data_IF_842711075796
#
_entry.id   IF_842711075796
#
_cell.length_a   1.000
_cell.length_b   1.000
_cell.length_c   1.000
_cell.angle_alpha   90.00
_cell.angle_beta   90.00
_cell.angle_gamma   90.00
#
_symmetry.space_group_name_H-M   'P 1'
#
loop_
_entity.id
_entity.type
_entity.pdbx_description
1 polymer ?
#
# COMPACT_ATOMS: atom_id res chain seq x y z
N UNK A 1 -39.77 50.13 46.78
CA UNK A 1 -38.64 50.82 46.33
C UNK A 1 -38.71 51.39 45.15
N UNK A 2 -39.11 51.39 44.15
CA UNK A 2 -38.84 51.66 42.63
C UNK A 2 -39.76 52.78 42.13
N UNK A 3 -40.87 53.39 43.08
CA UNK A 3 -41.66 54.34 42.68
C UNK A 3 -41.62 55.85 42.92
N UNK A 4 -40.23 55.99 43.17
CA UNK A 4 -39.69 57.39 43.53
C UNK A 4 -38.51 58.28 42.81
N UNK A 5 -38.39 57.38 41.72
CA UNK A 5 -37.07 57.76 40.64
C UNK A 5 -37.81 58.31 39.75
N UNK A 6 -37.02 59.05 39.08
CA UNK A 6 -37.36 59.74 37.50
C UNK A 6 -37.41 58.91 36.28
N UNK A 7 -38.47 58.87 35.52
CA UNK A 7 -38.45 58.08 34.53
C UNK A 7 -37.31 57.50 33.75
N UNK A 8 -36.60 58.45 33.64
CA UNK A 8 -34.91 58.26 33.16
C UNK A 8 -34.19 57.32 34.05
N UNK A 9 -34.11 57.74 35.63
CA UNK A 9 -33.36 56.41 36.51
C UNK A 9 -33.79 54.97 35.91
N UNK A 10 -35.20 54.91 36.33
CA UNK A 10 -35.99 53.77 36.07
C UNK A 10 -35.62 53.33 34.38
N UNK A 11 -35.80 53.78 33.53
CA UNK A 11 -35.19 53.10 32.41
C UNK A 11 -34.10 53.05 32.14
N UNK A 12 -33.13 53.56 32.50
CA UNK A 12 -31.45 53.43 32.87
C UNK A 12 -31.20 51.86 33.83
N UNK A 13 -31.85 51.93 35.00
CA UNK A 13 -32.09 50.85 35.77
C UNK A 13 -32.57 49.48 34.96
N UNK A 14 -33.31 49.26 34.04
CA UNK A 14 -34.39 48.69 33.27
C UNK A 14 -33.22 48.27 32.19
N UNK A 15 -32.80 48.81 31.86
CA UNK A 15 -32.00 48.67 30.36
C UNK A 15 -30.20 47.72 31.32
N UNK A 16 -30.51 48.32 32.40
CA UNK A 16 -29.22 47.91 32.91
C UNK A 16 -29.13 46.50 33.19
N UNK A 17 -30.47 46.32 34.14
CA UNK A 17 -30.83 44.88 34.72
C UNK A 17 -30.67 44.42 33.43
N UNK A 18 -31.42 44.84 32.34
CA UNK A 18 -31.43 43.54 30.97
C UNK A 18 -30.43 42.96 30.59
N UNK A 19 -29.39 44.05 30.51
CA UNK A 19 -27.63 43.93 30.07
C UNK A 19 -27.01 42.95 31.26
N UNK A 20 -27.29 42.88 31.97
CA UNK A 20 -26.74 41.81 33.32
C UNK A 20 -27.36 40.56 32.80
N UNK A 21 -28.76 40.68 32.73
CA UNK A 21 -29.45 39.38 32.53
C UNK A 21 -28.82 38.70 31.15
N UNK A 22 -28.34 39.65 30.19
CA UNK A 22 -28.21 38.66 28.50
C UNK A 22 -26.52 38.85 28.87
N UNK A 23 -25.46 39.24 29.43
CA UNK A 23 -24.58 38.87 30.02
C UNK A 23 -24.56 37.69 30.42
N UNK A 24 -25.35 37.41 31.58
CA UNK A 24 -24.88 36.19 32.33
C UNK A 24 -25.22 35.34 31.56
N UNK A 25 -26.63 35.61 30.68
CA UNK A 25 -27.66 34.25 29.85
C UNK A 25 -25.80 33.99 28.77
N UNK A 26 -25.82 34.78 28.20
CA UNK A 26 -24.40 34.68 27.05
C UNK A 26 -23.60 33.81 27.87
N UNK A 27 -22.80 34.32 29.44
CA UNK A 27 -22.04 33.51 29.57
C UNK A 27 -21.99 32.19 30.20
N UNK A 28 -23.26 31.92 30.59
CA UNK A 28 -23.85 30.89 31.08
C UNK A 28 -23.90 29.63 29.41
N UNK A 29 -24.48 30.61 28.26
CA UNK A 29 -24.16 29.47 26.96
C UNK A 29 -22.85 29.41 26.61
N UNK A 30 -22.21 30.24 27.02
CA UNK A 30 -20.81 30.24 26.59
C UNK A 30 -19.75 29.26 27.56
N UNK A 31 -20.31 28.95 28.46
CA UNK A 31 -19.69 28.07 29.43
C UNK A 31 -20.19 26.69 29.27
N UNK A 32 -21.22 26.26 28.63
CA UNK A 32 -22.36 25.00 28.97
C UNK A 32 -21.66 24.79 27.15
N UNK A 33 -21.52 25.82 26.35
CA UNK A 33 -20.96 25.27 24.76
C UNK A 33 -18.81 25.21 24.66
N UNK A 34 -18.59 25.49 26.36
CA UNK A 34 -17.24 25.64 26.28
C UNK A 34 -17.07 23.81 27.47
N UNK A 35 -17.98 23.21 27.40
CA UNK A 35 -17.62 21.90 28.36
C UNK A 35 -16.89 21.15 27.14
N UNK A 36 -15.46 20.63 27.77
CA UNK A 36 -14.26 19.93 26.61
C UNK A 36 -15.34 18.72 26.08
N UNK A 37 -15.35 18.38 24.89
CA UNK A 37 -15.95 17.24 24.79
C UNK A 37 -14.63 15.91 25.25
N UNK A 38 -15.86 15.11 26.35
CA UNK A 38 -14.67 13.78 26.57
C UNK A 38 -13.90 13.24 25.60
N UNK A 39 -12.32 13.56 26.04
CA UNK A 39 -11.26 13.13 25.38
C UNK A 39 -11.51 11.56 25.05
N UNK A 40 -11.33 11.10 23.70
CA UNK A 40 -11.81 9.64 23.35
C UNK A 40 -10.90 8.54 24.28
N UNK A 41 -11.54 7.88 24.60
CA UNK A 41 -11.26 6.59 25.56
C UNK A 41 -11.43 4.73 24.82
N UNK A 42 -10.05 4.31 24.83
CA UNK A 42 -10.33 3.44 23.89
C UNK A 42 -10.87 2.28 24.47
N UNK A 43 -12.08 1.76 23.66
CA UNK A 43 -13.03 0.95 24.36
C UNK A 43 -14.56 1.47 24.94
N UNK A 44 -15.08 2.95 24.79
CA UNK A 44 -15.91 3.72 24.74
C UNK A 44 -16.98 3.22 23.80
N UNK A 45 -18.19 3.10 23.70
CA UNK A 45 -19.44 2.71 23.16
C UNK A 45 -19.74 4.11 22.63
N UNK A 46 -19.51 4.69 21.41
CA UNK A 46 -19.85 6.19 20.82
C UNK A 46 -21.13 6.01 20.21
N UNK A 47 -22.10 5.96 21.02
CA UNK A 47 -23.62 6.16 20.23
C UNK A 47 -23.80 6.78 19.16
N UNK A 48 -24.33 6.33 17.67
CA UNK A 48 -24.51 6.71 16.69
C UNK A 48 -22.70 6.92 15.90
N UNK A 49 -21.88 6.62 15.98
CA UNK A 49 -20.61 6.92 15.39
C UNK A 49 -20.32 5.45 15.45
N UNK A 50 -20.53 4.24 15.87
CA UNK A 50 -20.50 3.09 15.19
C UNK A 50 -22.03 2.85 14.72
N UNK A 51 -22.28 2.83 13.24
CA UNK A 51 -23.15 2.42 12.47
C UNK A 51 -22.78 0.86 12.75
N UNK A 52 -24.22 0.15 13.50
CA UNK A 52 -23.91 -1.45 13.60
C UNK A 52 -24.81 -1.16 11.70
N UNK A 53 -23.55 -1.74 11.23
CA UNK A 53 -24.04 -2.18 9.99
C UNK A 53 -24.21 -3.49 9.81
N UNK A 54 -25.24 -3.87 10.80
CA UNK A 54 -25.94 -5.57 10.77
C UNK A 54 -26.92 -5.43 10.17
N UNK A 55 -26.92 -5.47 8.63
CA UNK A 55 -27.85 -6.51 7.90
C UNK A 55 -28.04 -7.37 7.87
N UNK A 56 -29.04 -8.38 8.44
CA UNK A 56 -29.12 -9.60 8.69
C UNK A 56 -29.73 -9.98 6.67
N UNK A 57 -28.47 -10.96 6.21
CA UNK A 57 -28.92 -11.48 5.06
C UNK A 57 -29.56 -12.59 5.27
N UNK A 58 -30.73 -12.34 4.27
CA UNK A 58 -31.75 -13.42 4.21
C UNK A 58 -31.29 -15.04 3.89
N UNK A 59 -31.90 -15.40 4.30
CA UNK A 59 -31.07 -17.57 4.65
C UNK A 59 -30.59 -17.76 3.49
N UNK A 60 -31.02 -17.48 1.97
CA UNK A 60 -30.90 -17.56 0.88
C UNK A 60 -29.39 -17.29 0.20
N UNK A 61 -29.64 -15.74 0.89
CA UNK A 61 -28.15 -15.15 0.11
C UNK A 61 -27.18 -15.87 -0.22
N UNK A 62 -26.47 -15.93 -1.53
CA UNK A 62 -25.20 -16.40 -2.23
C UNK A 62 -24.08 -16.28 -0.99
N UNK A 63 -23.59 -17.38 -0.74
CA UNK A 63 -22.32 -17.27 0.64
C UNK A 63 -21.34 -17.54 -0.25
N UNK A 64 -20.62 -16.56 -0.70
CA UNK A 64 -19.07 -16.82 -1.53
C UNK A 64 -18.16 -17.46 -0.37
N UNK A 65 -17.99 -18.58 -0.51
CA UNK A 65 -16.82 -19.21 0.73
C UNK A 65 -15.63 -19.63 -0.42
N UNK A 66 -13.88 -19.21 0.33
CA UNK A 66 -12.77 -19.50 -0.42
C UNK A 66 -12.82 -20.91 0.12
N UNK A 67 -12.16 -22.13 -0.33
CA UNK A 67 -11.45 -22.88 0.13
C UNK A 67 -9.71 -22.52 -0.28
N UNK A 68 -9.09 -22.98 0.99
CA UNK A 68 -7.66 -23.03 0.72
C UNK A 68 -7.00 -24.79 -0.31
N UNK A 69 -6.87 -24.25 -1.38
CA UNK A 69 -6.28 -25.26 -2.40
C UNK A 69 -4.97 -25.15 -2.84
N UNK A 70 -4.05 -24.35 -1.57
CA UNK A 70 -2.25 -23.53 -2.45
C UNK A 70 -1.70 -25.35 -2.87
N UNK A 71 -1.89 -26.15 -1.69
CA UNK A 71 -1.08 -27.51 -1.79
C UNK A 71 -1.89 -28.34 -2.82
N UNK A 72 -3.13 -28.98 -2.89
CA UNK A 72 -3.53 -29.56 -3.64
C UNK A 72 -3.25 -28.87 -5.04
N UNK A 73 -3.31 -27.46 -5.52
CA UNK A 73 -2.97 -27.20 -6.46
C UNK A 73 -1.41 -27.04 -7.35
N UNK A 74 -0.90 -27.40 -6.07
CA UNK A 74 0.82 -27.41 -6.80
C UNK A 74 1.29 -26.43 -6.62
N UNK A 75 0.54 -25.18 -5.37
CA UNK A 75 1.70 -24.31 -5.41
C UNK A 75 2.85 -24.12 -4.32
N UNK A 76 3.87 -24.15 -4.37
CA UNK A 76 5.03 -24.70 -3.48
C UNK A 76 5.25 -23.10 -3.54
N UNK A 77 5.19 -22.40 -2.64
CA UNK A 77 5.76 -21.07 -2.18
C UNK A 77 6.24 -20.65 -1.15
N UNK A 78 7.24 -20.43 -1.06
CA UNK A 78 7.76 -19.88 0.08
C UNK A 78 8.58 -18.17 0.69
N UNK A 79 7.59 -17.42 0.77
CA UNK A 79 8.04 -15.90 0.96
C UNK A 79 9.73 -16.03 2.09
N UNK A 80 10.19 -15.00 1.44
CA UNK A 80 11.66 -14.48 2.91
C UNK A 80 12.12 -16.08 2.68
N UNK A 81 13.68 -15.65 2.48
CA UNK A 81 14.39 -16.71 2.98
C UNK A 81 15.18 -16.35 4.12
N UNK A 82 15.88 -16.96 5.46
CA UNK A 82 16.76 -16.39 6.41
C UNK A 82 15.84 -15.62 7.89
N UNK A 83 16.86 -14.71 8.33
CA UNK A 83 16.37 -13.92 9.19
C UNK A 83 15.86 -12.43 9.13
N UNK A 84 14.91 -12.11 8.87
CA UNK A 84 14.61 -10.62 9.28
C UNK A 84 15.22 -9.69 10.08
N UNK A 85 15.77 -8.66 9.42
CA UNK A 85 16.66 -7.42 10.67
C UNK A 85 15.33 -6.79 10.72
N UNK A 86 14.35 -6.82 10.34
CA UNK A 86 12.98 -5.50 10.85
C UNK A 86 13.53 -4.35 9.83
N UNK A 87 13.44 -4.22 8.62
CA UNK A 87 13.61 -2.86 8.00
C UNK A 87 12.60 -2.73 7.19
N UNK A 88 12.10 -1.78 6.74
CA UNK A 88 11.07 -0.79 5.86
C UNK A 88 10.29 -1.76 4.57
N UNK A 89 11.79 -2.19 3.73
CA UNK A 89 11.83 -2.70 2.40
C UNK A 89 11.73 -4.40 2.98
N UNK A 90 12.15 -4.91 4.01
CA UNK A 90 11.68 -6.27 4.27
C UNK A 90 10.20 -6.43 4.75
N UNK A 91 9.81 -6.11 5.48
CA UNK A 91 8.28 -5.68 6.20
C UNK A 91 7.10 -5.98 5.41
N UNK A 92 6.87 -5.42 3.94
CA UNK A 92 6.22 -4.48 3.59
C UNK A 92 5.87 -5.87 2.96
N UNK A 93 6.04 -7.01 2.85
CA UNK A 93 5.40 -8.05 1.89
C UNK A 93 5.59 -7.72 0.15
N UNK A 94 5.45 -9.15 -0.11
CA UNK A 94 5.11 -8.76 -1.45
C UNK A 94 3.99 -9.00 -2.60
N UNK A 95 3.56 -9.04 -3.42
CA UNK A 95 2.81 -8.68 -4.88
C UNK A 95 2.59 -9.96 -5.47
N UNK A 96 1.91 -10.14 -6.28
CA UNK A 96 1.17 -11.24 -7.23
C UNK A 96 0.45 -10.14 -8.50
N UNK A 97 0.81 -11.23 -9.56
CA UNK A 97 0.20 -10.66 -10.77
C UNK A 97 -0.69 -12.27 -11.76
N UNK A 98 -1.81 -11.99 -12.41
CA UNK A 98 -1.90 -12.60 -12.99
C UNK A 98 -1.80 -12.47 -14.62
N UNK A 99 -1.48 -13.09 -15.77
CA UNK A 99 -2.24 -12.65 -16.96
C UNK A 99 -2.05 -14.50 -17.61
N UNK A 100 -2.23 -14.52 -18.79
CA UNK A 100 -1.95 -15.53 -20.04
C UNK A 100 -0.52 -15.52 -20.45
N UNK A 101 0.39 -16.07 -20.01
CA UNK A 101 1.91 -15.51 -20.59
C UNK A 101 2.16 -16.33 -21.86
N UNK A 102 1.47 -17.14 -21.75
CA UNK A 102 1.94 -18.11 -23.15
C UNK A 102 0.72 -18.43 -24.21
N UNK A 103 -0.28 -17.51 -24.00
CA UNK A 103 -1.17 -17.83 -24.64
C UNK A 103 -2.05 -18.98 -24.89
N UNK A 104 -1.95 -19.49 -23.76
CA UNK A 104 -2.96 -20.84 -24.36
C UNK A 104 -4.23 -21.06 -23.20
N UNK A 105 -4.93 -19.64 -22.93
CA UNK A 105 -6.27 -19.56 -22.59
C UNK A 105 -6.53 -19.64 -21.17
N UNK A 106 -5.13 -20.01 -20.50
CA UNK A 106 -5.53 -19.98 -19.16
C UNK A 106 -4.35 -19.18 -18.28
N UNK A 107 -4.78 -18.15 -17.21
CA UNK A 107 -4.26 -17.51 -16.56
C UNK A 107 -3.08 -17.88 -16.00
N UNK A 108 -1.99 -17.67 -16.01
CA UNK A 108 -0.77 -17.98 -15.17
C UNK A 108 -0.51 -17.10 -13.75
N UNK A 109 0.27 -16.97 -12.76
CA UNK A 109 0.40 -16.42 -11.71
C UNK A 109 1.91 -16.39 -11.23
N UNK A 110 2.64 -14.99 -11.71
CA UNK A 110 3.43 -14.83 -11.16
C UNK A 110 3.75 -14.11 -9.75
N UNK A 111 4.56 -14.58 -8.45
CA UNK A 111 4.65 -14.03 -7.21
C UNK A 111 5.85 -13.73 -7.22
N UNK A 112 5.62 -12.16 -6.63
CA UNK A 112 6.74 -11.47 -6.13
C UNK A 112 7.25 -12.35 -5.09
N UNK A 113 8.60 -11.74 -4.54
CA UNK A 113 9.55 -12.56 -3.82
C UNK A 113 10.61 -11.19 -3.31
N UNK A 114 11.38 -11.60 -2.20
CA UNK A 114 12.06 -10.83 -1.04
C UNK A 114 13.52 -11.56 -1.20
N UNK A 115 14.45 -11.44 -1.75
CA UNK A 115 15.92 -11.97 -1.19
C UNK A 115 16.98 -11.30 -0.21
N UNK A 116 16.35 -11.52 1.23
CA UNK A 116 16.75 -10.99 2.30
C UNK A 116 17.43 -11.65 2.93
N UNK A 117 18.04 -10.68 3.89
CA UNK A 117 17.58 -9.64 4.70
C UNK A 117 18.59 -8.80 3.56
N UNK A 118 18.07 -7.23 3.97
CA UNK A 118 18.50 -6.13 2.93
C UNK A 118 19.97 -5.98 3.01
N UNK A 119 20.29 -6.23 4.01
CA UNK A 119 22.12 -6.65 4.28
C UNK A 119 22.71 -7.27 3.32
N UNK A 120 21.93 -8.27 3.08
CA UNK A 120 22.94 -9.16 1.75
C UNK A 120 23.93 -8.65 0.49
N UNK A 121 24.94 -9.38 0.78
CA UNK A 121 25.60 -9.25 -0.42
C UNK A 121 25.05 -9.05 -1.97
N UNK A 122 25.72 -8.97 -3.16
CA UNK A 122 25.02 -9.13 -4.02
C UNK A 122 25.46 -10.74 -5.05
N UNK A 123 26.66 -11.65 -3.71
CA UNK A 123 26.96 -12.86 -4.42
C UNK A 123 25.66 -13.84 -3.39
N UNK A 124 25.42 -13.31 -2.42
CA UNK A 124 24.39 -13.52 -1.44
C UNK A 124 22.83 -13.60 -1.79
N UNK A 125 22.75 -12.43 -2.84
CA UNK A 125 21.33 -12.68 -3.07
C UNK A 125 21.82 -13.51 -4.58
N UNK A 126 22.37 -13.50 -5.27
CA UNK A 126 22.74 -14.46 -6.40
C UNK A 126 22.02 -15.92 -6.05
N UNK A 127 22.83 -16.35 -4.44
CA UNK A 127 22.57 -17.50 -4.10
C UNK A 127 21.60 -17.88 -3.42
N UNK A 128 20.98 -16.95 -3.00
CA UNK A 128 19.48 -17.26 -2.56
C UNK A 128 18.49 -17.97 -3.15
N UNK A 129 18.03 -19.18 -2.40
CA UNK A 129 16.95 -19.82 -2.68
C UNK A 129 15.48 -18.91 -2.72
N UNK A 130 15.32 -17.37 -2.01
CA UNK A 130 14.37 -16.91 -2.22
C UNK A 130 14.29 -15.96 -3.58
N UNK A 131 13.58 -16.05 -4.44
CA UNK A 131 12.91 -15.33 -5.87
C UNK A 131 12.07 -15.26 -6.30
N UNK A 132 11.64 -14.47 -7.31
CA UNK A 132 10.20 -14.36 -7.75
C UNK A 132 9.80 -15.56 -8.65
N UNK A 133 9.06 -15.88 -8.76
CA UNK A 133 8.17 -17.36 -9.15
C UNK A 133 7.21 -16.94 -10.54
N UNK A 134 7.36 -18.09 -11.45
CA UNK A 134 6.36 -17.96 -12.33
C UNK A 134 5.26 -19.26 -12.33
N UNK A 135 4.33 -19.51 -11.88
CA UNK A 135 3.71 -20.29 -12.07
C UNK A 135 2.71 -20.45 -13.13
N UNK A 136 2.76 -21.74 -14.57
CA UNK A 136 2.15 -22.04 -15.38
C UNK A 136 0.77 -22.89 -15.02
N UNK A 137 -0.31 -21.79 -15.14
CA UNK A 137 -1.57 -22.89 -15.41
C UNK A 137 -1.45 -24.50 -16.25
N UNK A 138 -2.01 -24.84 -15.53
CA UNK A 138 -2.52 -26.41 -16.68
C UNK A 138 -3.66 -26.80 -17.12
N UNK A 139 -4.11 -25.89 -16.84
CA UNK A 139 -6.14 -25.84 -17.72
C UNK A 139 -6.72 -26.89 -16.26
N UNK A 140 -6.49 -27.53 -15.08
CA UNK A 140 -7.07 -28.77 -14.45
C UNK A 140 -6.87 -28.76 -13.34
N UNK A 141 -6.82 -26.98 -12.19
CA UNK A 141 -7.05 -26.38 -11.03
C UNK A 141 -5.21 -26.71 -10.59
N UNK A 142 -4.48 -27.33 -11.10
CA UNK A 142 -2.85 -27.38 -10.91
C UNK A 142 -2.01 -26.31 -11.47
N UNK A 143 -1.05 -26.36 -11.23
CA UNK A 143 0.06 -25.01 -11.24
C UNK A 143 1.52 -25.89 -11.40
N UNK A 144 2.11 -25.51 -12.37
CA UNK A 144 3.78 -25.86 -12.52
C UNK A 144 4.85 -24.49 -12.36
N UNK A 145 5.53 -24.77 -11.98
CA UNK A 145 6.65 -23.90 -11.55
C UNK A 145 7.35 -23.45 -12.73
N UNK A 146 7.36 -22.73 -13.97
CA UNK A 146 7.82 -22.63 -14.69
C UNK A 146 9.25 -21.72 -14.57
N UNK A 147 9.76 -20.98 -13.65
CA UNK A 147 10.41 -19.79 -13.23
C UNK A 147 11.56 -20.27 -14.14
N UNK A 148 12.30 -20.94 -14.29
CA UNK A 148 13.82 -21.51 -14.44
C UNK A 148 13.43 -21.33 -16.20
N UNK A 149 12.54 -21.79 -16.46
CA UNK A 149 12.25 -22.20 -17.48
C UNK A 149 12.10 -20.75 -18.80
N UNK A 150 11.58 -19.85 -18.15
CA UNK A 150 10.90 -19.00 -18.30
C UNK A 150 11.74 -17.83 -18.50
N UNK A 151 12.84 -17.97 -17.31
CA UNK A 151 13.79 -16.27 -16.88
C UNK A 151 13.43 -15.87 -16.24
N UNK A 152 12.79 -15.51 -15.56
CA UNK A 152 11.99 -14.84 -14.99
C UNK A 152 11.98 -14.55 -13.10
N UNK A 153 12.97 -15.82 -12.75
CA UNK A 153 13.33 -15.68 -11.42
C UNK A 153 14.57 -14.64 -10.39
N UNK A 154 13.65 -13.60 -10.48
CA UNK A 154 14.24 -12.37 -10.08
C UNK A 154 14.54 -12.70 -8.60
N UNK A 155 16.10 -12.03 -8.26
CA UNK A 155 16.70 -12.35 -6.87
C UNK A 155 16.94 -10.48 -6.43
N UNK A 156 16.14 -9.95 -5.23
CA UNK A 156 16.41 -8.86 -4.69
C UNK A 156 15.17 -8.62 -3.96
N UNK A 157 15.03 -7.36 -3.86
CA UNK A 157 13.87 -7.03 -2.52
C UNK A 157 12.61 -6.73 -3.39
N UNK A 158 11.74 -7.72 -4.23
CA UNK A 158 10.65 -7.60 -5.28
C UNK A 158 9.58 -6.67 -4.38
N UNK A 159 8.91 -5.91 -5.03
CA UNK A 159 7.63 -5.24 -4.27
C UNK A 159 6.33 -5.49 -4.95
N UNK A 160 6.47 -5.33 -5.70
CA UNK A 160 4.78 -6.00 -6.78
C UNK A 160 5.13 -6.08 -8.25
N UNK A 161 3.73 -7.01 -8.87
CA UNK A 161 4.31 -7.08 -10.46
C UNK A 161 3.20 -6.85 -11.04
N UNK A 162 3.15 -5.99 -12.40
CA UNK A 162 2.32 -6.19 -13.63
C UNK A 162 2.86 -6.61 -14.93
N UNK A 163 1.76 -6.79 -15.19
CA UNK A 163 1.55 -7.17 -16.92
C UNK A 163 1.29 -6.33 -17.62
N UNK A 164 2.15 -6.05 -19.35
CA UNK A 164 1.91 -5.23 -19.59
C UNK A 164 2.24 -5.32 -21.38
N UNK A 165 1.85 -5.18 -22.44
CA UNK A 165 2.27 -5.31 -23.84
C UNK A 165 2.93 -4.13 -24.24
N UNK A 166 3.81 -3.42 -23.86
CA UNK A 166 4.16 -2.46 -24.15
C UNK A 166 4.90 -2.30 -25.44
N UNK A 167 4.80 -3.22 -26.21
CA UNK A 167 5.32 -2.79 -27.83
C UNK A 167 4.43 -3.33 -28.48
N UNK A 168 3.33 -3.50 -28.73
CA UNK A 168 1.83 -4.20 -29.24
C UNK A 168 2.08 -5.49 -29.67
N UNK A 169 3.15 -6.15 -29.45
CA UNK A 169 2.99 -7.80 -30.03
C UNK A 169 2.06 -8.76 -29.57
N UNK A 170 0.99 -8.58 -29.08
CA UNK A 170 0.20 -9.54 -28.52
C UNK A 170 0.44 -10.09 -26.99
N UNK A 171 1.30 -10.38 -27.10
CA UNK A 171 2.09 -10.98 -25.27
C UNK A 171 2.53 -9.84 -24.58
N UNK A 172 1.79 -10.55 -23.67
CA UNK A 172 2.35 -9.94 -21.89
C UNK A 172 3.54 -9.47 -21.79
N UNK A 173 4.11 -8.87 -21.38
CA UNK A 173 5.57 -8.30 -20.90
C UNK A 173 5.66 -8.35 -19.62
N UNK A 174 6.12 -8.68 -18.74
CA UNK A 174 6.01 -8.54 -16.95
C UNK A 174 7.33 -7.34 -16.60
N UNK A 175 6.57 -6.04 -15.84
CA UNK A 175 7.19 -5.47 -14.57
C UNK A 175 7.44 -6.05 -13.51
N UNK A 176 8.63 -5.77 -12.96
CA UNK A 176 8.80 -6.55 -11.39
C UNK A 176 9.63 -4.63 -10.58
N UNK A 177 8.27 -4.26 -10.04
CA UNK A 177 8.95 -3.05 -8.88
C UNK A 177 10.06 -3.75 -7.93
N UNK A 178 10.88 -3.01 -6.79
CA UNK A 178 11.99 -3.46 -6.19
C UNK A 178 11.99 -2.52 -5.37
N UNK A 179 12.64 -2.92 -3.85
CA UNK A 179 13.51 -1.90 -3.49
C UNK A 179 15.49 -2.02 -4.00
N UNK A 180 15.86 -1.07 -5.37
CA UNK A 180 16.90 -0.96 -5.82
C UNK A 180 16.63 -0.19 -7.16
N UNK A 181 16.67 -1.33 -7.92
CA UNK A 181 16.57 -1.33 -9.47
C UNK A 181 14.74 -2.27 -9.90
N UNK A 182 13.89 -1.92 -10.25
CA UNK A 182 12.70 -2.24 -11.64
C UNK A 182 13.51 -3.33 -12.20
N UNK A 183 12.98 -4.43 -12.23
CA UNK A 183 12.83 -5.04 -13.55
C UNK A 183 11.87 -5.23 -14.64
N UNK A 184 12.22 -4.81 -16.12
CA UNK A 184 11.30 -5.59 -17.10
C UNK A 184 12.06 -6.47 -18.10
N UNK A 185 10.81 -7.54 -18.12
CA UNK A 185 11.44 -8.79 -18.66
C UNK A 185 10.51 -8.51 -19.81
N UNK A 186 11.01 -8.63 -21.59
CA UNK A 186 10.23 -8.88 -22.22
C UNK A 186 9.89 -10.41 -22.63
N UNK A 187 8.45 -11.06 -23.03
CA UNK A 187 7.82 -11.94 -23.77
C UNK A 187 8.53 -12.54 -24.98
N UNK A 188 9.02 -13.55 -25.64
CA UNK A 188 9.81 -13.82 -26.49
C UNK A 188 8.67 -14.81 -27.32
N UNK A 189 7.98 -14.96 -26.78
CA UNK A 189 6.70 -15.46 -27.66
C UNK A 189 6.84 -17.40 -27.59
N UNK A 190 7.64 -17.73 -27.01
CA UNK A 190 7.99 -18.93 -26.79
C UNK A 190 7.93 -19.62 -25.50
N UNK A 191 7.19 -19.06 -24.60
CA UNK A 191 7.86 -19.34 -22.85
C UNK A 191 8.98 -18.54 -22.31
N UNK A 192 9.14 -18.27 -22.96
CA UNK A 192 10.94 -17.25 -22.00
C UNK A 192 10.52 -15.84 -22.57
N UNK A 193 11.30 -15.78 -21.61
CA UNK A 193 11.47 -14.03 -21.37
C UNK A 193 12.97 -13.23 -21.33
N UNK A 194 13.50 -12.12 -21.73
CA UNK A 194 14.76 -11.19 -21.86
C UNK A 194 14.77 -10.25 -20.89
N UNK A 195 15.63 -9.91 -20.33
CA UNK A 195 15.67 -8.78 -19.06
C UNK A 195 16.24 -7.67 -20.46
N UNK A 196 14.90 -6.68 -20.54
CA UNK A 196 15.17 -5.21 -21.34
C UNK A 196 15.20 -4.28 -19.99
N UNK A 197 15.48 -4.76 -19.09
CA UNK A 197 15.68 -3.31 -18.43
C UNK A 197 16.86 -2.18 -18.45
N UNK A 198 18.16 -2.36 -19.27
CA UNK A 198 18.99 -1.60 -19.63
C UNK A 198 18.59 -1.04 -20.81
N UNK A 199 18.33 -1.69 -21.81
CA UNK A 199 17.48 -1.51 -23.57
C UNK A 199 16.34 -0.61 -23.32
N UNK A 200 15.55 -0.95 -22.26
CA UNK A 200 14.39 0.16 -22.39
C UNK A 200 14.44 1.35 -21.80
N UNK A 201 15.77 1.88 -20.83
CA UNK A 201 15.89 3.24 -20.16
C UNK A 201 15.25 3.20 -18.93
N UNK A 202 14.95 1.89 -18.78
CA UNK A 202 14.53 1.60 -17.14
C UNK A 202 15.49 1.41 -16.01
N UNK A 203 16.62 1.20 -16.32
CA UNK A 203 18.31 0.55 -15.92
C UNK A 203 18.50 1.97 -15.28
N UNK A 204 19.40 1.40 -14.22
CA UNK A 204 20.41 2.71 -13.73
C UNK A 204 19.59 3.41 -12.34
N UNK A 205 18.19 3.51 -12.16
CA UNK A 205 17.60 4.39 -11.26
C UNK A 205 17.07 3.42 -10.04
N UNK A 206 18.04 3.51 -8.95
CA UNK A 206 17.04 2.97 -7.98
C UNK A 206 16.35 3.87 -6.97
N UNK A 207 15.52 2.88 -5.94
CA UNK A 207 14.92 3.52 -4.94
C UNK A 207 13.51 2.53 -4.36
N UNK A 208 12.98 3.02 -3.49
CA UNK A 208 11.97 2.55 -3.19
C UNK A 208 10.48 2.48 -3.94
N UNK A 209 10.54 1.33 -4.91
CA UNK A 209 9.50 1.33 -6.30
C UNK A 209 8.07 0.42 -5.52
N UNK A 210 7.40 0.73 -4.56
CA UNK A 210 6.15 -0.40 -4.62
C UNK A 210 5.04 -0.49 -4.97
N UNK A 211 4.56 0.45 -6.52
CA UNK A 211 4.07 -0.47 -7.25
C UNK A 211 4.11 0.20 -8.92
N UNK A 212 3.33 -0.37 -9.55
CA UNK A 212 3.20 0.14 -11.21
C UNK A 212 1.99 0.10 -11.66
N UNK A 213 1.76 0.71 -12.72
CA UNK A 213 0.37 0.87 -13.87
C UNK A 213 0.69 0.99 -14.85
N UNK A 214 0.50 0.19 -15.76
CA UNK A 214 0.23 0.41 -17.28
C UNK A 214 -0.81 1.62 -17.79
N UNK A 215 -0.66 1.85 -18.90
CA UNK A 215 -1.97 2.81 -19.12
C UNK A 215 -1.71 3.74 -20.46
N UNK A 216 -2.08 3.37 -21.35
CA UNK A 216 -2.05 4.53 -22.68
C UNK A 216 -2.61 5.76 -22.57
N UNK A 217 -1.78 6.80 -21.46
CA UNK A 217 -2.87 8.23 -21.34
C UNK A 217 -2.77 9.19 -22.27
N UNK A 218 -1.63 9.12 -23.39
CA UNK A 218 -1.72 10.44 -24.29
C UNK A 218 -2.24 9.49 -25.45
N UNK A 219 -2.99 8.28 -25.63
CA UNK A 219 -3.73 8.16 -27.01
C UNK A 219 -3.00 7.75 -28.10
N UNK A 220 -1.48 7.06 -27.87
CA UNK A 220 -0.11 7.30 -29.16
C UNK A 220 -1.08 5.70 -29.57
N UNK A 221 -0.90 4.83 -28.80
CA UNK A 221 -1.49 3.24 -28.98
C UNK A 221 -0.27 2.21 -28.31
N UNK A 222 0.67 2.73 -27.54
CA UNK A 222 1.70 2.60 -26.72
C UNK A 222 1.50 2.67 -25.14
N UNK A 223 1.64 1.30 -24.30
CA UNK A 223 0.87 1.71 -23.04
C UNK A 223 2.33 2.63 -22.49
N UNK A 224 1.95 3.44 -21.59
CA UNK A 224 2.95 4.40 -20.82
C UNK A 224 3.16 3.37 -19.45
N UNK A 225 4.17 3.88 -18.65
CA UNK A 225 4.58 3.35 -17.15
C UNK A 225 4.24 4.41 -16.50
N UNK A 226 3.54 4.30 -15.22
CA UNK A 226 3.76 4.87 -14.44
C UNK A 226 4.43 3.96 -12.88
N UNK A 227 5.33 4.65 -11.77
CA UNK A 227 5.77 3.47 -11.07
C UNK A 227 5.67 4.48 -9.86
N UNK A 228 5.18 4.10 -8.71
CA UNK A 228 4.75 4.54 -7.54
C UNK A 228 6.60 4.79 -6.73
N UNK A 229 7.00 6.10 -6.31
CA UNK A 229 7.85 5.81 -4.90
C UNK A 229 7.15 5.55 -3.77
N UNK A 230 7.69 5.15 -2.92
CA UNK A 230 7.28 5.03 -1.13
C UNK A 230 8.01 6.21 -0.67
N UNK A 231 9.23 5.79 0.05
CA UNK A 231 10.65 6.93 0.67
C UNK A 231 11.47 6.31 0.05
N UNK A 232 12.43 7.97 0.47
CA UNK A 232 13.91 7.43 0.34
C UNK A 232 14.32 6.91 1.36
N UNK A 233 14.51 5.71 1.36
CA UNK A 233 15.02 5.03 2.52
C UNK A 233 16.47 4.69 2.70
N UNK A 234 17.07 4.70 3.55
CA UNK A 234 18.83 4.43 4.40
C UNK A 234 18.68 3.55 4.93
N UNK A 235 19.60 2.57 4.71
CA UNK A 235 19.69 1.93 5.78
C UNK A 235 20.02 2.48 7.35
N UNK A 236 19.37 2.35 8.33
CA UNK A 236 19.40 3.19 9.87
C UNK A 236 20.65 2.69 10.52
N UNK A 237 22.03 2.80 10.38
CA UNK A 237 22.92 3.39 11.18
C UNK A 237 22.75 4.36 12.12
N UNK A 238 22.28 5.37 11.89
CA UNK A 238 22.25 7.07 12.48
C UNK A 238 20.99 7.63 12.34
N UNK A 239 19.64 7.13 12.18
CA UNK A 239 18.20 7.22 12.31
C UNK A 239 18.17 7.20 14.20
N UNK A 240 17.44 8.58 14.35
CA UNK A 240 16.85 8.01 15.90
C UNK A 240 15.58 8.05 15.46
N UNK A 241 14.66 6.53 16.29
CA UNK A 241 13.06 6.30 16.08
C UNK A 241 12.15 7.61 16.63
N UNK A 242 11.22 7.25 16.41
CA UNK A 242 10.03 8.47 16.65
C UNK A 242 9.28 7.85 17.26
N UNK A 243 8.58 8.50 18.55
CA UNK A 243 7.13 8.20 18.84
C UNK A 243 5.80 8.47 18.18
N UNK A 244 5.36 6.77 18.24
CA UNK A 244 3.84 6.87 17.49
C UNK A 244 2.92 6.29 18.53
N UNK A 245 1.71 7.25 18.89
CA UNK A 245 1.16 6.58 19.79
C UNK A 245 1.28 6.24 21.24
N UNK A 246 2.64 6.63 21.76
CA UNK A 246 2.75 6.80 23.06
C UNK A 246 3.87 5.18 22.98
N UNK A 247 4.17 4.79 21.92
CA UNK A 247 5.18 3.43 21.97
C UNK A 247 6.34 3.98 20.98
N UNK A 248 7.49 3.63 20.92
CA UNK A 248 8.51 3.84 20.37
C UNK A 248 8.53 3.10 19.08
N UNK A 249 8.84 3.42 17.97
CA UNK A 249 8.79 2.92 16.67
C UNK A 249 10.30 3.30 16.26
N UNK A 250 11.38 1.93 15.99
CA UNK A 250 12.43 1.94 15.57
C UNK A 250 12.67 2.78 13.88
N UNK A 251 13.11 3.60 13.79
CA UNK A 251 13.34 4.22 12.40
C UNK A 251 13.51 3.36 11.29
N UNK A 252 13.73 1.97 11.46
CA UNK A 252 14.06 1.25 10.21
C UNK A 252 12.71 0.70 9.56
N UNK A 253 11.95 0.85 10.46
CA UNK A 253 10.46 0.21 9.93
C UNK A 253 9.14 1.50 9.96
N UNK A 254 10.01 3.02 10.39
CA UNK A 254 8.53 3.81 10.43
C UNK A 254 9.00 4.91 9.40
N UNK A 255 7.78 5.10 8.33
CA UNK A 255 8.32 6.08 6.86
C UNK A 255 8.23 7.00 7.32
N UNK A 256 8.12 7.35 8.51
CA UNK A 256 7.59 8.78 9.01
C UNK A 256 9.34 9.72 9.17
N UNK A 257 10.18 8.54 9.02
CA UNK A 257 11.61 8.72 9.65
C UNK A 257 12.22 9.09 8.11
N UNK A 258 11.71 9.04 6.97
CA UNK A 258 12.38 9.05 5.58
C UNK A 258 11.89 10.21 4.90
N UNK A 259 12.20 10.77 3.98
CA UNK A 259 11.90 11.88 2.63
C UNK A 259 11.12 11.06 1.97
N UNK A 260 9.83 11.82 1.61
CA UNK A 260 8.57 10.72 0.73
C UNK A 260 9.51 10.64 -0.87
N UNK A 261 9.17 9.56 -2.01
CA UNK A 261 10.17 9.23 -2.63
C UNK A 261 9.45 9.82 -3.83
N UNK A 262 9.95 10.48 -5.32
CA UNK A 262 9.38 11.04 -6.51
C UNK A 262 8.55 9.36 -7.28
N UNK A 263 7.52 9.91 -7.83
CA UNK A 263 6.74 8.72 -8.64
C UNK A 263 7.70 9.17 -10.33
N UNK A 264 7.48 7.96 -10.75
CA UNK A 264 8.04 8.08 -12.22
C UNK A 264 7.28 7.88 -13.25
N UNK A 265 6.88 8.58 -14.59
CA UNK A 265 6.01 8.30 -15.60
C UNK A 265 7.29 8.12 -17.12
N UNK A 266 6.96 7.11 -17.22
CA UNK A 266 7.40 6.76 -18.84
C UNK A 266 6.66 6.78 -19.84
N UNK A 267 7.41 6.79 -20.87
CA UNK A 267 6.72 6.71 -22.41
C UNK A 267 7.67 6.61 -22.95
#
# INVERSE_FOLDING_TARGET
>A
MLHALPRRKRRLLLTAGLAVVFLVATAAVALLALKPEPGYRPGEELEGLTAELTRSLPSDYPRVTFLDVTQPAGINFRHFWGRRTSQLPEDMGSGAAWADYDNDGWLDLFVVNISGPVTLSREEIAASPARCVLYRNNGDGTFTNVTDQAGVGYRGVGMGAEWGDYDNDGWPDLFVTSYGENVLYHNERDGTFSDRTKSSGLGGIPGFWAGAAWGDFDRDGFLDLYVTGYVRYSHPADLMGSTLYDAESPASINPNSFEPERNLLYR
#
